data_IF_519236328314
#
_entry.id   IF_519236328314
#
_cell.length_a   1.000
_cell.length_b   1.000
_cell.length_c   1.000
_cell.angle_alpha   90.00
_cell.angle_beta   90.00
_cell.angle_gamma   90.00
#
_symmetry.space_group_name_H-M   'P 1'
#
loop_
_entity.id
_entity.type
_entity.pdbx_description
1 polymer ?
#
# COMPACT_ATOMS: atom_id res chain seq x y z
N UNK A 1 21.36 8.55 -24.37
CA UNK A 1 21.32 7.14 -24.32
C UNK A 1 19.96 6.26 -24.08
N UNK A 2 19.29 6.91 -25.27
CA UNK A 2 17.80 5.52 -25.28
C UNK A 2 18.07 4.63 -26.06
N UNK A 3 17.92 3.63 -25.30
CA UNK A 3 18.19 1.79 -25.77
C UNK A 3 16.90 2.06 -26.32
N UNK A 4 16.97 1.52 -28.01
CA UNK A 4 15.41 1.37 -28.84
C UNK A 4 14.96 0.02 -28.16
N UNK A 5 14.07 -0.52 -26.92
CA UNK A 5 13.87 -1.41 -26.74
C UNK A 5 13.17 -2.43 -28.06
N UNK A 6 13.68 -3.64 -27.99
CA UNK A 6 13.41 -4.44 -29.08
C UNK A 6 11.85 -4.80 -29.30
N UNK A 7 11.55 -4.38 -30.26
CA UNK A 7 10.33 -4.87 -30.75
C UNK A 7 9.80 -6.28 -30.20
N UNK A 8 8.65 -6.20 -28.95
CA UNK A 8 8.48 -7.79 -28.88
C UNK A 8 7.40 -8.74 -29.92
N UNK A 9 8.37 -10.30 -30.05
CA UNK A 9 7.97 -10.61 -31.16
C UNK A 9 6.41 -11.66 -31.11
N UNK A 10 6.12 -11.57 -29.80
CA UNK A 10 4.95 -12.42 -29.18
C UNK A 10 3.74 -11.52 -29.05
N UNK A 11 2.71 -12.33 -29.85
CA UNK A 11 1.30 -11.63 -29.64
C UNK A 11 0.98 -10.87 -28.49
N UNK A 12 0.76 -11.54 -27.06
CA UNK A 12 0.75 -11.31 -25.82
C UNK A 12 1.88 -10.05 -25.70
N UNK A 13 2.71 -9.84 -25.72
CA UNK A 13 4.02 -8.95 -25.38
C UNK A 13 3.62 -7.86 -26.35
N UNK A 14 3.24 -7.80 -27.39
CA UNK A 14 2.94 -6.55 -28.43
C UNK A 14 1.39 -5.79 -27.78
N UNK A 15 0.97 -6.45 -27.33
CA UNK A 15 -0.57 -6.01 -26.85
C UNK A 15 -0.31 -5.28 -25.40
N UNK A 16 0.98 -5.88 -24.68
CA UNK A 16 1.08 -5.24 -22.90
C UNK A 16 2.20 -3.84 -23.80
N UNK A 17 2.71 -3.89 -24.84
CA UNK A 17 3.40 -2.82 -25.23
C UNK A 17 3.13 -1.86 -25.68
N UNK A 18 1.84 -2.54 -27.00
CA UNK A 18 1.38 -1.20 -27.34
C UNK A 18 -0.01 -0.59 -26.37
N UNK A 19 -0.12 -1.05 -25.58
CA UNK A 19 -1.53 -0.38 -24.19
C UNK A 19 -0.73 -0.15 -23.30
N UNK A 20 0.81 0.09 -23.22
CA UNK A 20 1.99 0.46 -21.94
C UNK A 20 2.11 1.94 -23.31
N UNK A 21 2.41 2.10 -24.18
CA UNK A 21 2.73 3.22 -25.07
C UNK A 21 1.83 4.25 -25.32
N UNK A 22 0.29 3.78 -25.60
CA UNK A 22 -1.13 4.65 -25.30
C UNK A 22 -1.34 5.36 -23.97
N UNK A 23 -1.07 4.40 -22.72
CA UNK A 23 -1.09 4.65 -21.49
C UNK A 23 -0.17 5.68 -21.23
N UNK A 24 0.99 5.74 -21.80
CA UNK A 24 2.21 6.77 -21.59
C UNK A 24 2.12 8.29 -22.39
N UNK A 25 1.37 7.93 -23.75
CA UNK A 25 0.99 8.81 -24.62
C UNK A 25 0.21 9.88 -24.03
N UNK A 26 -1.11 8.98 -23.61
CA UNK A 26 -1.97 10.19 -22.46
C UNK A 26 -2.22 10.74 -21.52
N UNK A 27 -0.39 10.27 -20.67
CA UNK A 27 0.06 10.79 -19.46
C UNK A 27 1.01 12.35 -19.80
N UNK A 28 1.32 12.02 -21.19
CA UNK A 28 3.15 12.81 -21.70
C UNK A 28 2.40 14.26 -21.82
N UNK A 29 1.23 14.57 -22.27
CA UNK A 29 0.24 15.86 -22.47
C UNK A 29 -0.40 16.25 -21.62
N UNK A 30 -0.69 16.06 -20.41
CA UNK A 30 -0.75 16.43 -18.67
C UNK A 30 0.40 16.48 -18.09
N UNK A 31 1.54 15.82 -17.88
CA UNK A 31 2.75 16.05 -17.69
C UNK A 31 3.46 17.44 -18.28
N UNK A 32 3.36 17.44 -19.90
CA UNK A 32 3.51 18.39 -20.47
C UNK A 32 2.91 20.04 -20.45
N UNK A 33 1.73 20.03 -20.08
CA UNK A 33 0.74 21.43 -20.14
C UNK A 33 1.45 22.55 -19.17
N UNK A 34 2.44 22.11 -18.09
CA UNK A 34 2.48 23.37 -17.37
C UNK A 34 3.23 22.77 -15.96
N UNK A 35 4.35 23.31 -15.85
CA UNK A 35 5.39 22.63 -14.75
C UNK A 35 4.43 22.28 -13.14
N UNK A 36 3.21 23.65 -12.85
CA UNK A 36 3.03 23.06 -12.15
C UNK A 36 1.65 22.20 -11.81
N UNK A 37 1.17 21.97 -12.80
CA UNK A 37 0.34 20.50 -13.15
C UNK A 37 1.13 19.43 -13.13
N UNK A 38 2.23 19.50 -13.35
CA UNK A 38 3.24 18.12 -13.12
C UNK A 38 3.76 18.61 -11.91
N UNK A 39 3.87 19.44 -11.54
CA UNK A 39 4.26 19.69 -9.23
C UNK A 39 3.34 19.35 -8.70
N UNK A 40 1.96 19.44 -8.61
CA UNK A 40 1.01 19.39 -8.40
C UNK A 40 0.86 17.98 -8.04
N UNK A 41 0.68 16.95 -9.43
CA UNK A 41 0.19 16.06 -9.59
C UNK A 41 1.46 14.68 -9.18
N UNK A 42 2.94 14.91 -9.07
CA UNK A 42 3.89 14.48 -7.97
C UNK A 42 3.40 14.85 -7.03
N UNK A 43 3.09 15.99 -6.47
CA UNK A 43 2.92 16.04 -4.63
C UNK A 43 1.37 15.38 -4.35
N UNK A 44 0.45 15.48 -5.04
CA UNK A 44 -0.82 14.57 -4.97
C UNK A 44 -0.32 12.99 -4.33
N UNK A 45 0.49 12.30 -5.58
CA UNK A 45 0.55 10.89 -5.86
C UNK A 45 2.01 10.61 -4.60
N UNK A 46 3.25 11.39 -4.31
CA UNK A 46 4.33 11.39 -3.72
C UNK A 46 3.71 11.67 -2.11
N UNK A 47 3.32 12.33 -1.99
CA UNK A 47 3.13 13.04 -0.16
C UNK A 47 1.76 12.84 0.13
N UNK A 48 0.11 13.02 -0.63
CA UNK A 48 -0.90 13.41 -0.19
C UNK A 48 -1.36 11.80 -0.11
N UNK A 49 -1.29 10.81 -1.12
CA UNK A 49 -1.39 9.15 -1.17
C UNK A 49 -1.06 8.43 0.12
N UNK A 50 0.22 8.80 0.17
CA UNK A 50 0.73 8.22 1.61
C UNK A 50 0.63 8.12 2.73
N UNK A 51 0.47 9.76 2.54
CA UNK A 51 -0.06 10.11 4.23
C UNK A 51 -1.75 9.50 4.20
N UNK A 52 -2.59 9.62 3.32
CA UNK A 52 -3.93 9.14 3.39
C UNK A 52 -4.10 7.77 3.40
N UNK A 53 -3.01 7.09 3.15
CA UNK A 53 -2.53 5.22 3.22
C UNK A 53 -2.67 5.10 4.48
N UNK A 54 -1.44 5.43 5.16
CA UNK A 54 -1.08 5.57 6.54
C UNK A 54 -2.61 6.22 7.71
N UNK A 55 -3.26 6.93 7.15
CA UNK A 55 -4.27 7.46 8.32
C UNK A 55 -5.10 6.45 8.25
N UNK A 56 -5.23 5.82 6.83
CA UNK A 56 -6.57 4.90 6.75
C UNK A 56 -6.17 3.83 7.47
N UNK A 57 -5.58 3.01 6.66
CA UNK A 57 -4.67 1.88 7.06
C UNK A 57 -4.59 1.61 8.35
N UNK A 58 -3.55 2.28 9.14
CA UNK A 58 -3.36 1.99 10.21
C UNK A 58 -4.07 3.00 11.68
N UNK A 59 -3.98 4.33 11.52
CA UNK A 59 -4.83 5.24 12.14
C UNK A 59 -6.27 4.47 12.37
N UNK A 60 -7.22 4.39 11.36
CA UNK A 60 -9.06 3.90 11.48
C UNK A 60 -9.06 2.29 11.19
N UNK A 61 -8.09 1.86 10.38
CA UNK A 61 -8.70 0.27 9.64
C UNK A 61 -8.27 -0.61 10.81
N UNK A 62 -7.28 -0.02 11.32
CA UNK A 62 -6.00 -1.25 11.82
C UNK A 62 -6.47 -1.12 13.03
N UNK A 63 -7.05 0.07 13.56
CA UNK A 63 -7.21 0.26 15.85
C UNK A 63 -8.50 -0.31 15.44
N UNK A 64 -9.50 -0.16 14.60
CA UNK A 64 -10.90 -0.45 14.48
C UNK A 64 -11.04 -1.81 14.68
N UNK A 65 -10.04 -2.78 13.64
CA UNK A 65 -9.83 -4.28 13.80
C UNK A 65 -9.18 -4.99 15.23
N UNK A 66 -8.46 -3.98 15.46
CA UNK A 66 -7.77 -4.50 17.05
C UNK A 66 -8.64 -4.25 17.73
N UNK A 67 -9.99 -3.37 17.85
CA UNK A 67 -11.17 -3.87 18.88
C UNK A 67 -11.94 -5.25 18.88
N UNK A 68 -12.07 -5.67 17.78
CA UNK A 68 -12.76 -7.18 17.20
C UNK A 68 -11.64 -8.40 17.43
N UNK A 69 -10.61 -8.04 16.78
CA UNK A 69 -9.26 -8.95 16.35
C UNK A 69 -8.19 -9.08 17.02
N UNK A 70 -7.55 -10.20 16.97
CA UNK A 70 -6.30 -10.07 17.41
C UNK A 70 -5.45 -9.34 16.55
N UNK A 71 -3.97 -9.13 17.11
CA UNK A 71 -2.80 -8.19 16.28
C UNK A 71 -2.89 -8.61 14.80
N UNK A 72 -2.30 -10.35 14.79
CA UNK A 72 -1.77 -10.79 13.63
C UNK A 72 -3.30 -10.81 12.58
N UNK A 73 -4.64 -11.21 13.10
CA UNK A 73 -5.35 -10.82 12.28
C UNK A 73 -6.13 -9.79 11.74
N UNK A 74 -5.94 -8.50 12.75
CA UNK A 74 -6.17 -7.34 11.92
C UNK A 74 -4.84 -7.04 10.92
N UNK A 75 -4.13 -7.64 11.23
CA UNK A 75 -2.30 -7.17 10.14
C UNK A 75 -3.01 -7.68 8.85
N UNK A 76 -2.87 -8.80 8.65
CA UNK A 76 -3.61 -9.50 7.87
C UNK A 76 -4.88 -9.37 6.95
N UNK A 77 -5.89 -9.03 7.37
CA UNK A 77 -7.20 -8.55 7.03
C UNK A 77 -6.97 -6.47 6.25
N UNK A 78 -6.08 -6.13 7.23
CA UNK A 78 -5.46 -4.79 6.66
C UNK A 78 -4.72 -4.85 5.40
N UNK A 79 -3.99 -5.86 5.25
CA UNK A 79 -2.92 -6.23 4.09
C UNK A 79 -3.56 -6.67 3.39
N UNK A 80 -4.66 -7.79 3.43
CA UNK A 80 -5.62 -7.79 2.48
C UNK A 80 -6.50 -6.35 1.41
N UNK A 81 -7.16 -5.93 2.52
CA UNK A 81 -7.92 -4.39 2.56
C UNK A 81 -7.00 -3.82 0.99
N UNK A 82 -5.58 -3.49 2.00
CA UNK A 82 -4.67 -2.76 0.98
C UNK A 82 -4.23 -3.50 -0.51
N UNK A 83 -3.91 -4.42 -0.51
CA UNK A 83 -3.86 -5.12 -1.92
C UNK A 83 -4.82 -4.92 -3.07
N UNK A 84 -6.12 -5.07 -2.36
CA UNK A 84 -7.71 -5.27 -3.07
C UNK A 84 -7.74 -3.76 -3.51
N UNK A 85 -7.62 -2.42 -2.55
CA UNK A 85 -7.79 -1.06 -2.85
C UNK A 85 -6.91 -0.43 -3.78
N UNK A 86 -5.64 -1.18 -4.53
CA UNK A 86 -5.16 -0.94 -5.43
C UNK A 86 -5.16 -1.35 -6.66
N UNK A 87 -6.26 -2.00 -6.63
CA UNK A 87 -6.83 -2.92 -8.18
C UNK A 87 -6.13 -3.12 -9.34
N UNK A 88 -4.38 -3.22 -8.65
CA UNK A 88 -3.84 -3.46 -9.95
C UNK A 88 -3.10 -4.80 -9.78
N UNK A 89 -3.78 -5.84 -10.52
CA UNK A 89 -3.74 -7.06 -10.09
C UNK A 89 -2.44 -8.23 -10.44
N UNK A 90 -1.70 -7.33 -11.13
CA UNK A 90 0.08 -7.42 -11.39
C UNK A 90 0.62 -7.59 -9.98
N UNK A 91 0.51 -6.35 -9.28
CA UNK A 91 1.05 -5.85 -7.88
C UNK A 91 0.38 -6.11 -6.99
N UNK A 92 -0.74 -6.89 -6.67
CA UNK A 92 -1.27 -7.60 -5.72
C UNK A 92 -0.34 -8.37 -4.70
N UNK A 93 0.22 -9.28 -5.35
CA UNK A 93 1.15 -10.16 -4.26
C UNK A 93 2.26 -9.20 -3.80
N UNK A 94 2.68 -8.22 -4.21
CA UNK A 94 4.01 -7.59 -3.74
C UNK A 94 3.25 -6.04 -2.60
N UNK A 95 1.92 -5.81 -3.02
CA UNK A 95 1.56 -4.75 -2.13
C UNK A 95 0.83 -5.49 -1.04
N UNK A 96 0.49 -6.87 -1.41
CA UNK A 96 0.28 -7.59 -0.16
C UNK A 96 1.40 -7.77 0.58
N UNK A 97 2.42 -8.46 0.45
CA UNK A 97 3.54 -8.31 1.69
C UNK A 97 4.18 -7.39 1.84
N UNK A 98 4.00 -5.88 1.14
CA UNK A 98 4.61 -4.67 1.69
C UNK A 98 3.63 -4.17 2.48
N UNK A 99 1.93 -5.04 3.10
CA UNK A 99 0.89 -4.24 3.58
C UNK A 99 1.34 -5.26 5.00
N UNK A 100 1.83 -6.34 4.75
CA UNK A 100 1.56 -7.04 6.37
C UNK A 100 3.12 -6.73 6.66
N UNK A 101 4.03 -6.43 6.08
CA UNK A 101 5.81 -5.58 6.70
C UNK A 101 5.29 -4.73 7.45
N UNK A 102 4.66 -4.03 6.85
CA UNK A 102 4.11 -2.37 7.30
C UNK A 102 3.00 -2.41 8.47
N UNK A 103 2.25 -3.54 8.22
CA UNK A 103 1.47 -3.91 9.59
C UNK A 103 1.94 -4.23 10.92
N UNK A 104 3.16 -5.70 10.44
CA UNK A 104 3.99 -6.15 11.40
C UNK A 104 4.36 -5.14 12.03
N UNK A 105 5.47 -4.24 11.11
CA UNK A 105 6.53 -3.12 12.16
C UNK A 105 5.51 -2.07 12.39
N UNK A 106 4.38 -1.77 12.54
CA UNK A 106 3.45 -1.15 13.86
C UNK A 106 2.70 -2.04 14.51
N UNK A 107 2.92 -2.77 14.57
CA UNK A 107 2.48 -3.93 15.15
C UNK A 107 3.04 -4.13 16.64
N UNK A 108 4.72 -4.03 15.82
CA UNK A 108 5.85 -4.09 16.96
C UNK A 108 5.84 -3.06 17.96
N UNK A 109 5.67 -1.26 17.33
CA UNK A 109 5.42 0.00 18.75
C UNK A 109 4.10 -0.14 19.50
N UNK A 110 3.49 -1.35 20.31
CA UNK A 110 2.74 -1.25 20.97
C UNK A 110 3.43 -1.43 22.50
N UNK A 111 3.27 -0.33 23.08
CA UNK A 111 2.97 -0.30 24.38
C UNK A 111 1.82 0.48 24.89
N UNK A 112 0.94 0.27 25.89
CA UNK A 112 1.09 0.19 27.06
C UNK A 112 0.32 -1.26 27.86
N UNK A 113 -0.53 -1.70 27.14
CA UNK A 113 -1.76 -2.65 27.60
C UNK A 113 -0.94 -3.94 27.91
N UNK A 114 0.16 -4.66 27.48
CA UNK A 114 0.54 -5.80 27.67
C UNK A 114 1.17 -6.25 28.71
N UNK A 115 1.72 -5.11 30.14
CA UNK A 115 2.40 -5.06 31.32
C UNK A 115 0.98 -5.13 32.30
N UNK A 116 -0.02 -4.31 31.64
CA UNK A 116 -1.26 -4.15 32.52
C UNK A 116 -2.22 -5.50 32.81
N UNK A 117 -2.33 -6.35 31.58
CA UNK A 117 -2.94 -7.64 31.56
C UNK A 117 -2.36 -8.74 31.98
N UNK A 118 -0.84 -8.59 31.87
CA UNK A 118 -0.28 -9.90 32.58
C UNK A 118 -0.07 -9.49 34.31
N UNK A 119 -0.03 -8.26 34.48
CA UNK A 119 -0.27 -8.18 36.08
C UNK A 119 -1.47 -8.42 36.81
N UNK A 120 -2.52 -7.63 36.04
CA UNK A 120 -4.12 -8.18 36.20
C UNK A 120 -4.15 -9.37 36.16
N UNK A 121 -3.80 -10.51 35.46
CA UNK A 121 -3.92 -12.05 35.30
C UNK A 121 -2.71 -13.19 36.40
N UNK A 122 -1.63 -12.52 36.69
CA UNK A 122 -0.72 -13.50 37.75
C UNK A 122 -1.44 -12.15 39.23
N UNK A 123 -2.26 -11.72 39.30
CA UNK A 123 -2.87 -11.54 40.84
C UNK A 123 -2.91 -12.55 41.36
N UNK A 124 -2.12 -12.94 42.22
CA UNK A 124 -2.02 -14.03 43.46
C UNK A 124 -3.79 -14.71 43.85
N UNK A 125 -3.79 -15.48 43.40
CA UNK A 125 -3.92 -17.06 45.08
C UNK A 125 -3.27 -17.91 44.98
N UNK A 126 -3.16 -18.43 46.54
CA UNK A 126 -2.12 -19.28 47.21
C UNK A 126 -1.03 -19.29 46.62
#
# INVERSE_FOLDING_TARGET
>A
LFLASPIPSDHSRMTYFVMQTDSLGLLLPLIGSSNISTACLLGITGVLAPILEETVFRGFLMVSLTMWFSTPVSVLITAVVFAFAHLTPGEIPQLFVLGVALGFSYSQTRNLLTPITQFMLLGIPE
#
